data_IF_312065412984
#
_entry.id   IF_312065412984
#
_cell.length_a   1.000
_cell.length_b   1.000
_cell.length_c   1.000
_cell.angle_alpha   90.00
_cell.angle_beta   90.00
_cell.angle_gamma   90.00
#
_symmetry.space_group_name_H-M   'P 1'
#
loop_
_entity.id
_entity.type
_entity.pdbx_description
1 polymer ?
#
# COMPACT_ATOMS: atom_id res chain seq x y z
N UNK A 1 -55.96 -14.78 -19.14
CA UNK A 1 -55.23 -15.47 -19.72
C UNK A 1 -53.94 -14.33 -19.70
N UNK A 2 -53.05 -14.05 -19.35
CA UNK A 2 -52.01 -14.55 -18.08
C UNK A 2 -50.85 -14.91 -18.29
N UNK A 3 -50.12 -14.41 -17.99
CA UNK A 3 -48.27 -14.20 -18.47
C UNK A 3 -47.47 -15.11 -17.42
N UNK A 4 -46.70 -15.28 -18.74
CA UNK A 4 -45.24 -16.14 -17.83
C UNK A 4 -44.14 -16.05 -19.49
N UNK A 5 -43.24 -15.77 -19.90
CA UNK A 5 -42.47 -16.19 -20.74
C UNK A 5 -41.00 -16.50 -20.01
N UNK A 6 -40.19 -17.49 -19.42
CA UNK A 6 -39.05 -17.42 -19.34
C UNK A 6 -38.26 -17.63 -20.27
N UNK A 7 -37.08 -17.31 -20.01
CA UNK A 7 -35.83 -17.78 -20.98
C UNK A 7 -34.48 -18.20 -20.47
N UNK A 8 -33.92 -19.28 -20.81
CA UNK A 8 -32.97 -19.65 -20.00
C UNK A 8 -31.73 -19.37 -21.52
N UNK A 9 -30.54 -20.03 -21.54
CA UNK A 9 -29.67 -18.82 -22.19
C UNK A 9 -28.80 -19.60 -23.56
N UNK A 10 -28.30 -18.92 -23.59
CA UNK A 10 -26.18 -18.96 -23.96
C UNK A 10 -25.68 -19.26 -25.29
N UNK A 11 -24.38 -18.44 -25.41
CA UNK A 11 -23.55 -18.38 -26.92
C UNK A 11 -23.61 -17.20 -28.00
N UNK A 12 -22.75 -16.35 -27.91
CA UNK A 12 -21.91 -15.90 -29.14
C UNK A 12 -20.70 -16.00 -29.40
N UNK A 13 -20.10 -17.34 -29.92
CA UNK A 13 -19.87 -17.27 -31.10
C UNK A 13 -18.35 -16.77 -31.55
N UNK A 14 -17.51 -17.76 -31.06
CA UNK A 14 -16.48 -17.64 -31.83
C UNK A 14 -16.28 -18.09 -33.08
N UNK A 15 -15.47 -17.02 -34.23
CA UNK A 15 -15.64 -17.02 -34.89
C UNK A 15 -13.60 -17.14 -35.42
N UNK A 16 -13.60 -18.23 -35.88
CA UNK A 16 -11.46 -18.16 -35.87
C UNK A 16 -11.59 -18.51 -37.46
N UNK A 17 -11.36 -17.03 -38.34
CA UNK A 17 -11.06 -17.00 -39.78
C UNK A 17 -9.37 -17.33 -39.44
N UNK A 18 -8.98 -18.64 -39.86
CA UNK A 18 -7.76 -19.26 -40.30
C UNK A 18 -7.90 -18.91 -42.07
N UNK A 19 -6.77 -18.09 -42.49
CA UNK A 19 -6.33 -17.77 -43.64
C UNK A 19 -5.11 -17.67 -43.33
N UNK A 20 -4.17 -18.97 -44.78
CA UNK A 20 -3.18 -19.27 -44.30
C UNK A 20 -2.44 -18.44 -45.32
N UNK A 21 -1.25 -18.07 -44.96
CA UNK A 21 -0.30 -16.52 -45.45
C UNK A 21 1.04 -18.31 -45.89
N UNK A 22 1.39 -17.47 -47.45
CA UNK A 22 2.71 -17.96 -47.69
C UNK A 22 3.95 -17.16 -46.79
N UNK A 23 4.98 -17.57 -47.21
CA UNK A 23 6.54 -16.96 -46.53
C UNK A 23 7.00 -15.26 -46.47
N UNK A 24 6.86 -15.30 -44.59
CA UNK A 24 7.47 -14.24 -44.32
C UNK A 24 7.14 -13.41 -43.26
N UNK A 25 7.99 -13.67 -41.72
CA UNK A 25 7.57 -12.98 -40.96
C UNK A 25 6.93 -13.60 -39.56
N UNK A 26 7.41 -14.31 -38.71
CA UNK A 26 7.54 -13.67 -37.13
C UNK A 26 6.39 -13.52 -36.15
N UNK A 27 5.33 -14.93 -35.91
CA UNK A 27 4.99 -14.88 -34.86
C UNK A 27 5.29 -14.00 -33.67
N UNK A 28 4.82 -13.19 -32.88
CA UNK A 28 5.07 -12.51 -32.01
C UNK A 28 4.32 -12.77 -30.30
N UNK A 29 4.34 -13.95 -30.22
CA UNK A 29 3.52 -14.46 -28.79
C UNK A 29 3.23 -12.82 -27.89
N UNK A 30 2.42 -12.10 -27.95
CA UNK A 30 2.26 -11.47 -27.27
C UNK A 30 1.76 -11.79 -25.72
N UNK A 31 2.26 -11.78 -24.69
CA UNK A 31 2.64 -12.23 -23.37
C UNK A 31 1.44 -12.01 -22.86
N UNK A 32 1.04 -12.40 -21.38
CA UNK A 32 0.21 -11.96 -20.25
C UNK A 32 0.06 -10.69 -19.53
N UNK A 33 -0.88 -10.07 -19.54
CA UNK A 33 -1.48 -9.15 -17.82
C UNK A 33 0.10 -8.16 -17.29
N UNK A 34 0.09 -7.34 -17.51
CA UNK A 34 0.95 -6.53 -16.17
C UNK A 34 -0.13 -5.50 -15.45
N UNK A 35 -0.49 -5.84 -14.43
CA UNK A 35 -1.39 -4.81 -13.18
C UNK A 35 -0.14 -3.66 -13.08
N UNK A 36 -0.67 -2.63 -13.13
CA UNK A 36 -0.55 -1.35 -13.05
C UNK A 36 -0.31 -1.28 -12.28
N UNK A 37 0.14 -0.87 -11.18
CA UNK A 37 0.84 -0.91 -9.62
C UNK A 37 -0.02 0.69 -9.62
N UNK A 38 -1.01 0.91 -9.00
CA UNK A 38 -2.11 2.17 -8.30
C UNK A 38 -0.45 3.08 -7.22
N UNK A 39 -0.74 4.32 -7.42
CA UNK A 39 -0.01 5.08 -6.63
C UNK A 39 -0.59 5.06 -4.93
N UNK A 40 0.26 4.65 -3.94
CA UNK A 40 0.17 5.09 -2.64
C UNK A 40 -0.65 6.10 -1.57
N UNK A 41 -1.36 5.83 -0.96
CA UNK A 41 -1.91 7.15 0.18
C UNK A 41 -1.63 6.32 0.96
N UNK A 42 -1.18 7.45 2.03
CA UNK A 42 -0.44 6.82 3.54
C UNK A 42 -1.85 7.89 4.45
N UNK A 43 -2.06 7.04 5.23
CA UNK A 43 -2.79 7.12 6.51
C UNK A 43 -2.18 7.31 7.87
N UNK A 44 -1.61 8.47 8.31
CA UNK A 44 -0.84 8.11 9.48
C UNK A 44 -1.83 7.76 10.89
N UNK A 45 -1.58 6.98 11.98
CA UNK A 45 -2.50 6.94 12.84
C UNK A 45 -1.99 6.86 14.10
N UNK A 46 -1.98 6.85 15.37
CA UNK A 46 -1.50 6.67 16.44
C UNK A 46 -2.30 5.13 17.13
N UNK A 47 -1.85 4.17 17.68
CA UNK A 47 -2.70 2.92 18.81
C UNK A 47 -2.20 3.43 19.89
N UNK A 48 -2.80 3.63 21.34
CA UNK A 48 -2.51 3.84 22.51
C UNK A 48 -3.00 2.62 22.70
N UNK A 49 -2.07 1.90 23.38
CA UNK A 49 -1.62 0.50 24.26
C UNK A 49 -1.48 1.06 25.89
N UNK A 50 -1.70 -0.07 26.64
CA UNK A 50 -1.70 0.07 27.83
C UNK A 50 -0.63 -0.81 28.84
N UNK A 51 0.58 -0.29 28.06
CA UNK A 51 1.97 -1.20 28.02
C UNK A 51 3.06 -0.11 28.56
N UNK A 52 3.98 -0.64 29.80
CA UNK A 52 4.87 -0.13 30.27
C UNK A 52 5.91 -0.23 29.10
N UNK A 53 6.67 1.15 28.98
CA UNK A 53 7.39 1.33 27.83
C UNK A 53 8.89 0.27 28.05
N UNK A 54 9.40 0.44 27.33
CA UNK A 54 10.98 0.06 27.26
C UNK A 54 11.68 0.41 26.83
N UNK A 55 12.99 0.88 27.03
CA UNK A 55 14.17 1.43 26.07
C UNK A 55 14.40 1.18 25.05
N UNK A 56 14.19 -0.47 24.42
CA UNK A 56 14.82 -1.11 23.67
C UNK A 56 14.02 -0.53 22.52
N UNK A 57 13.03 -0.39 22.94
CA UNK A 57 11.65 0.48 21.77
C UNK A 57 12.05 1.68 21.06
N UNK A 58 13.20 2.06 21.56
CA UNK A 58 14.00 3.08 20.18
C UNK A 58 14.89 2.61 19.11
N UNK A 59 15.22 1.37 19.40
CA UNK A 59 16.06 0.46 18.44
C UNK A 59 15.05 -0.16 17.61
N UNK A 60 14.96 -0.03 16.09
CA UNK A 60 14.06 -0.68 15.24
C UNK A 60 14.15 -2.09 14.90
N UNK A 61 15.95 -2.07 15.39
CA UNK A 61 16.01 -3.75 14.83
C UNK A 61 16.36 -4.61 16.38
N UNK A 62 16.13 -4.15 17.56
CA UNK A 62 16.20 -4.68 18.47
C UNK A 62 14.75 -5.70 18.13
N UNK A 63 14.96 -6.83 19.14
CA UNK A 63 14.49 -8.06 19.46
C UNK A 63 12.71 -7.37 19.67
N UNK A 64 12.86 -6.54 20.92
CA UNK A 64 11.80 -5.92 21.55
C UNK A 64 10.97 -5.17 20.72
N UNK A 65 11.29 -4.11 19.76
CA UNK A 65 11.08 -3.62 18.73
C UNK A 65 10.17 -4.29 17.79
N UNK A 66 10.60 -5.55 17.31
CA UNK A 66 10.61 -6.30 15.88
C UNK A 66 9.02 -7.35 16.79
N UNK A 67 9.68 -7.85 18.02
CA UNK A 67 8.51 -8.25 18.28
C UNK A 67 7.11 -7.58 18.42
N UNK A 68 7.17 -6.49 19.33
CA UNK A 68 5.95 -5.75 19.30
C UNK A 68 5.35 -5.19 18.36
N UNK A 69 6.09 -4.51 17.01
CA UNK A 69 5.72 -4.21 15.75
C UNK A 69 4.91 -5.39 15.20
N UNK A 70 5.10 -6.83 14.90
CA UNK A 70 4.82 -7.65 14.57
C UNK A 70 3.52 -8.29 15.19
N UNK A 71 3.40 -7.94 16.76
CA UNK A 71 2.16 -8.29 17.23
C UNK A 71 1.10 -7.21 16.71
N UNK A 72 1.84 -6.01 17.11
CA UNK A 72 0.85 -5.03 16.48
C UNK A 72 0.77 -4.65 14.73
N UNK A 73 1.38 -5.03 14.15
CA UNK A 73 0.92 -5.10 12.54
C UNK A 73 -0.02 -6.33 12.29
N UNK A 74 -0.16 -7.74 12.74
CA UNK A 74 -1.15 -8.73 12.75
C UNK A 74 -2.31 -8.10 12.94
N UNK A 75 -2.43 -7.39 14.48
CA UNK A 75 -3.78 -7.08 15.47
C UNK A 75 -4.17 -5.49 14.25
N UNK A 76 -3.29 -5.04 14.10
CA UNK A 76 -4.27 -3.82 13.13
C UNK A 76 -4.23 -4.66 11.61
N UNK A 77 -3.82 -5.21 10.59
CA UNK A 77 -3.95 -5.96 9.42
C UNK A 77 -5.31 -6.44 9.57
N UNK A 78 -5.73 -7.36 10.26
CA UNK A 78 -7.35 -7.60 10.86
C UNK A 78 -8.00 -6.19 11.03
N UNK A 79 -7.81 -5.47 11.82
CA UNK A 79 -8.69 -4.41 12.00
C UNK A 79 -9.13 -3.45 10.54
N UNK A 80 -7.96 -3.46 9.72
CA UNK A 80 -7.97 -2.69 8.60
C UNK A 80 -8.06 -3.69 7.13
N UNK A 81 -8.24 -5.00 7.56
CA UNK A 81 -8.84 -6.12 6.39
C UNK A 81 -10.25 -5.47 6.07
N UNK A 82 -10.53 -5.80 4.54
CA UNK A 82 -11.96 -5.67 4.37
C UNK A 82 -12.07 -3.91 4.12
N UNK A 83 -11.39 -2.74 4.53
CA UNK A 83 -11.19 -1.30 3.82
C UNK A 83 -10.61 -1.67 2.56
N UNK A 84 -11.73 -0.59 1.63
CA UNK A 84 -11.31 -0.66 0.00
C UNK A 84 -9.97 -0.47 0.16
N UNK A 85 -9.03 -0.54 -0.57
CA UNK A 85 -7.83 -0.59 -1.00
C UNK A 85 -6.66 -0.76 0.04
N UNK A 86 -6.73 -1.25 0.96
CA UNK A 86 -5.89 -1.72 2.21
C UNK A 86 -4.84 -2.13 1.56
N UNK A 87 -3.51 -2.28 1.61
CA UNK A 87 -2.58 -2.76 1.39
C UNK A 87 -1.30 -3.47 2.55
N UNK A 88 -1.39 -2.28 3.35
CA UNK A 88 -0.29 -3.23 4.68
C UNK A 88 -0.60 -2.01 6.19
N UNK A 89 -0.05 -2.25 7.39
CA UNK A 89 0.51 -1.16 8.06
C UNK A 89 1.75 -1.59 8.52
N UNK A 90 2.44 -0.24 8.59
CA UNK A 90 4.21 -0.23 9.06
C UNK A 90 4.02 0.70 10.11
N UNK A 91 5.06 -0.06 11.18
CA UNK A 91 5.18 0.92 12.13
C UNK A 91 6.71 1.79 12.07
N UNK A 92 6.32 3.06 12.71
CA UNK A 92 7.46 3.92 12.77
C UNK A 92 8.18 4.17 13.89
N UNK A 93 7.60 3.96 15.35
CA UNK A 93 8.26 3.69 16.24
C UNK A 93 7.11 4.15 17.29
N UNK A 94 7.78 3.46 18.58
CA UNK A 94 6.40 3.91 20.34
C UNK A 94 7.61 4.67 20.32
N UNK A 95 6.18 5.46 21.21
CA UNK A 95 6.49 6.91 22.22
C UNK A 95 6.24 6.22 23.96
N UNK A 96 7.08 6.56 24.58
CA UNK A 96 6.88 6.55 26.11
C UNK A 96 5.41 6.91 27.11
N UNK A 97 4.96 6.74 27.60
CA UNK A 97 4.02 7.51 28.48
C UNK A 97 2.63 6.42 28.22
N UNK A 98 2.38 4.94 28.54
CA UNK A 98 1.40 4.37 27.99
C UNK A 98 1.73 3.88 26.39
N UNK A 99 2.30 2.93 25.90
CA UNK A 99 2.93 2.89 24.68
C UNK A 99 2.36 3.49 23.24
N UNK A 100 2.54 3.93 23.06
CA UNK A 100 1.28 4.97 21.83
C UNK A 100 2.61 4.31 20.49
N UNK A 101 1.89 3.24 19.97
CA UNK A 101 2.18 3.58 18.62
C UNK A 101 2.03 4.37 17.46
N UNK A 102 3.01 4.72 16.67
CA UNK A 102 2.65 5.20 15.90
C UNK A 102 3.17 4.76 14.28
N UNK A 103 2.07 4.92 13.32
CA UNK A 103 2.15 4.01 12.48
C UNK A 103 1.54 4.59 11.25
N UNK A 104 1.39 3.94 10.05
CA UNK A 104 0.84 4.34 8.86
C UNK A 104 0.13 3.21 8.27
N UNK A 105 -1.13 3.32 7.72
CA UNK A 105 -2.36 2.32 7.28
C UNK A 105 -1.35 2.90 5.11
N UNK A 106 -1.29 1.77 4.35
CA UNK A 106 -1.34 1.92 3.49
C UNK A 106 -2.29 1.46 2.55
N UNK A 107 -2.78 2.10 1.07
CA UNK A 107 -3.39 2.46 0.56
C UNK A 107 -3.44 2.23 -0.70
N UNK A 108 -3.93 1.53 -1.45
CA UNK A 108 -4.24 2.12 -3.60
C UNK A 108 -4.85 3.20 -3.05
N UNK A 109 -4.34 4.42 -4.17
CA UNK A 109 -5.27 5.75 -4.03
C UNK A 109 -6.06 5.47 -4.58
N UNK A 110 -6.40 5.02 -5.65
CA UNK A 110 -7.22 4.59 -6.56
C UNK A 110 -8.98 3.89 -6.25
N UNK A 111 -8.37 3.57 -5.00
CA UNK A 111 -9.40 2.87 -4.10
C UNK A 111 -10.06 3.11 -3.01
N UNK A 112 -8.90 3.59 -2.48
CA UNK A 112 -9.06 4.27 -0.98
C UNK A 112 -10.23 5.40 -0.56
N UNK A 113 -10.87 5.58 0.36
CA UNK A 113 -12.18 6.38 0.92
C UNK A 113 -11.14 7.14 1.63
N UNK A 114 -12.20 8.08 1.64
CA UNK A 114 -11.84 9.69 2.68
C UNK A 114 -10.93 9.12 3.96
N UNK A 115 -9.60 10.20 4.52
CA UNK A 115 -9.55 9.36 5.85
C UNK A 115 -10.16 9.61 7.19
N UNK A 116 -11.09 10.16 7.06
CA UNK A 116 -12.04 10.45 7.71
C UNK A 116 -12.75 9.01 7.95
N UNK A 117 -13.28 8.38 6.59
CA UNK A 117 -14.22 7.19 6.48
C UNK A 117 -13.33 6.08 6.83
N UNK A 118 -11.96 5.96 6.82
CA UNK A 118 -10.99 4.96 6.54
C UNK A 118 -10.92 4.91 8.64
N UNK A 119 -11.14 6.37 8.64
CA UNK A 119 -10.56 6.45 10.43
C UNK A 119 -11.91 5.76 11.27
N UNK A 120 -13.06 6.34 10.53
CA UNK A 120 -14.33 6.07 11.39
C UNK A 120 -14.63 4.04 11.32
N UNK A 121 -14.59 3.30 10.17
CA UNK A 121 -14.40 2.15 10.03
C UNK A 121 -13.26 1.31 10.79
N UNK A 122 -11.81 1.85 10.85
CA UNK A 122 -11.05 1.36 11.45
C UNK A 122 -11.34 1.32 13.17
N UNK A 123 -11.63 2.43 13.82
CA UNK A 123 -12.46 2.33 14.95
C UNK A 123 -13.90 1.37 15.09
N UNK A 124 -14.53 1.53 14.39
CA UNK A 124 -15.77 0.67 14.23
C UNK A 124 -15.22 -1.21 14.15
N UNK A 125 -14.55 -1.46 13.23
CA UNK A 125 -13.44 -2.69 13.37
C UNK A 125 -12.87 -3.12 14.41
N UNK A 126 -12.14 -1.96 15.17
CA UNK A 126 -11.32 -2.43 16.52
C UNK A 126 -12.78 -2.65 17.93
N UNK A 127 -14.00 -1.94 17.45
CA UNK A 127 -14.44 -2.32 18.54
C UNK A 127 -15.01 -3.37 18.35
N UNK A 128 -15.45 -4.07 17.37
CA UNK A 128 -15.64 -5.39 17.14
C UNK A 128 -14.94 -6.46 17.69
N UNK A 129 -13.53 -5.95 17.00
CA UNK A 129 -12.43 -7.05 17.52
C UNK A 129 -11.61 -7.19 18.95
N UNK A 130 -12.24 -6.18 19.73
CA UNK A 130 -11.65 -6.04 21.11
C UNK A 130 -13.17 -6.94 21.67
N UNK A 131 -14.36 -6.28 21.30
CA UNK A 131 -15.84 -6.90 21.96
C UNK A 131 -15.86 -8.91 21.40
N UNK A 132 -15.02 -8.99 20.24
CA UNK A 132 -15.00 -10.47 20.17
C UNK A 132 -13.56 -11.18 20.85
N UNK A 133 -12.91 -10.39 21.42
CA UNK A 133 -11.82 -11.31 21.78
C UNK A 133 -10.87 -11.80 21.09
N UNK A 134 -11.14 -10.89 19.08
CA UNK A 134 -10.38 -11.67 18.33
C UNK A 134 -8.96 -10.29 17.98
N UNK A 135 -8.82 -9.76 18.66
CA UNK A 135 -7.51 -8.16 18.98
C UNK A 135 -6.67 -8.74 19.78
N UNK A 136 -5.58 -8.72 20.14
CA UNK A 136 -4.27 -9.72 20.51
C UNK A 136 -4.82 -8.36 21.93
N UNK A 137 -5.26 -9.38 22.78
CA UNK A 137 -5.15 -9.15 24.24
C UNK A 137 -4.11 -8.30 25.23
N UNK A 138 -2.95 -9.27 24.53
CA UNK A 138 -1.40 -8.60 25.37
C UNK A 138 -0.96 -7.31 24.84
N UNK A 139 -1.50 -6.85 23.95
CA UNK A 139 -1.65 -5.14 23.28
C UNK A 139 -2.18 -4.62 24.40
N UNK A 140 -3.13 -4.79 25.28
CA UNK A 140 -3.49 -3.79 26.33
C UNK A 140 -4.46 -2.69 25.77
N UNK A 141 -5.38 -2.87 24.36
CA UNK A 141 -6.13 -1.66 23.98
C UNK A 141 -7.93 -2.25 24.51
N UNK A 142 -8.14 -1.09 25.37
CA UNK A 142 -9.59 -1.64 25.54
C UNK A 142 -10.83 -0.96 24.88
N UNK A 143 -10.33 0.49 24.28
CA UNK A 143 -11.11 1.05 23.60
C UNK A 143 -10.76 0.71 22.39
N UNK A 144 -12.17 1.36 21.29
CA UNK A 144 -11.91 1.41 19.87
C UNK A 144 -11.23 3.35 19.35
N UNK A 145 -11.23 4.01 20.45
CA UNK A 145 -10.44 5.25 20.23
C UNK A 145 -9.51 5.42 20.80
N UNK A 146 -8.51 4.10 20.97
CA UNK A 146 -7.18 3.89 21.67
C UNK A 146 -6.45 4.78 19.84
N UNK A 147 -7.32 4.05 18.49
CA UNK A 147 -6.92 4.48 17.47
C UNK A 147 -7.31 5.73 17.43
N UNK A 148 -6.24 6.96 16.98
CA UNK A 148 -6.84 8.29 16.62
C UNK A 148 -5.51 8.56 15.46
N UNK A 149 -5.94 9.49 14.21
CA UNK A 149 -5.34 10.51 13.60
C UNK A 149 -4.29 11.48 14.25
N UNK A 150 -3.07 10.93 13.37
CA UNK A 150 -1.76 11.63 13.78
C UNK A 150 -0.82 12.55 12.70
N UNK A 151 -0.58 13.57 12.76
CA UNK A 151 0.05 14.37 12.30
C UNK A 151 1.41 13.52 12.43
N UNK A 152 2.31 13.39 11.07
CA UNK A 152 4.01 13.04 11.23
C UNK A 152 4.59 14.43 11.38
N UNK A 153 5.61 13.76 12.01
CA UNK A 153 7.07 15.18 12.12
C UNK A 153 7.74 14.39 10.66
N UNK A 154 8.44 15.86 10.28
CA UNK A 154 9.52 15.78 9.26
C UNK A 154 10.73 14.74 9.60
N UNK A 155 10.84 14.26 10.50
CA UNK A 155 11.73 12.98 10.43
C UNK A 155 11.02 11.65 10.34
N UNK A 156 9.84 11.81 10.89
CA UNK A 156 8.93 10.19 10.59
C UNK A 156 8.40 10.65 9.35
N UNK A 157 8.27 11.41 8.43
CA UNK A 157 7.94 11.52 6.87
C UNK A 157 9.53 11.33 6.39
N UNK A 158 10.50 11.81 6.53
CA UNK A 158 11.43 11.17 5.93
C UNK A 158 11.90 9.43 6.12
N UNK A 159 11.68 8.69 7.61
CA UNK A 159 11.19 7.66 7.83
C UNK A 159 10.58 6.77 6.56
N UNK A 160 9.52 7.35 6.63
CA UNK A 160 8.20 6.93 5.80
C UNK A 160 8.91 7.00 4.15
N UNK A 161 9.55 7.98 4.23
CA UNK A 161 10.09 8.38 3.11
C UNK A 161 11.36 7.56 2.46
N UNK A 162 11.81 7.01 3.43
CA UNK A 162 13.33 6.18 2.86
C UNK A 162 13.19 5.12 3.11
N UNK A 163 12.29 4.35 3.85
CA UNK A 163 11.81 3.28 3.80
C UNK A 163 11.48 2.45 3.02
N UNK A 164 12.21 1.15 2.38
CA UNK A 164 12.46 0.41 1.15
C UNK A 164 10.94 -0.77 1.61
N UNK A 165 10.38 -0.30 2.68
CA UNK A 165 9.01 -1.23 2.74
C UNK A 165 7.91 -0.77 1.71
N UNK A 166 8.00 0.87 1.75
CA UNK A 166 7.19 1.69 1.07
C UNK A 166 7.27 2.03 -0.35
N UNK A 167 8.84 1.39 -0.95
CA UNK A 167 9.14 1.77 -2.25
C UNK A 167 9.25 0.30 -2.58
N UNK A 168 7.88 -0.61 -3.03
CA UNK A 168 8.27 -1.76 -3.63
C UNK A 168 7.90 -1.67 -5.42
N UNK A 169 8.26 -0.22 -5.50
CA UNK A 169 8.16 -0.19 -7.35
C UNK A 169 9.08 -1.29 -8.21
N UNK A 170 9.06 -2.02 -8.96
CA UNK A 170 10.19 -2.44 -9.75
C UNK A 170 10.37 -1.57 -11.04
N UNK A 171 11.68 -0.71 -11.10
CA UNK A 171 11.68 0.77 -11.99
C UNK A 171 12.13 0.72 -12.89
N UNK A 172 12.45 -0.70 -13.67
CA UNK A 172 13.63 -1.38 -14.46
C UNK A 172 15.26 -0.72 -14.24
N UNK A 173 15.70 -1.37 -15.22
CA UNK A 173 17.36 -0.64 -15.32
C UNK A 173 17.42 0.57 -15.50
N UNK A 174 18.41 1.15 -14.29
CA UNK A 174 18.50 2.70 -14.28
C UNK A 174 17.64 3.35 -13.89
N UNK A 175 16.47 3.06 -13.31
CA UNK A 175 15.35 3.33 -12.21
C UNK A 175 15.85 2.92 -11.13
N UNK A 176 15.16 3.94 -9.92
CA UNK A 176 14.98 4.30 -8.69
C UNK A 176 13.90 4.26 -8.12
N UNK A 177 13.10 3.34 -7.27
CA UNK A 177 12.30 3.98 -6.72
C UNK A 177 12.22 5.20 -5.66
N UNK A 178 11.39 6.07 -5.63
CA UNK A 178 11.55 7.15 -4.48
C UNK A 178 10.54 7.18 -4.62
N UNK A 179 10.77 8.11 -2.50
CA UNK A 179 9.70 8.05 -2.47
C UNK A 179 9.08 9.87 -2.16
N UNK A 180 8.44 10.58 -2.43
CA UNK A 180 8.52 12.19 -2.90
C UNK A 180 7.07 12.67 -1.64
N UNK A 181 7.02 13.56 -1.45
CA UNK A 181 5.76 14.54 -1.12
C UNK A 181 5.49 15.39 -1.81
N UNK A 182 4.41 14.93 -2.87
CA UNK A 182 3.97 15.53 -4.04
C UNK A 182 2.53 16.91 -3.47
N UNK A 183 2.24 16.03 -2.04
CA UNK A 183 1.45 17.61 -1.49
C UNK A 183 1.43 17.00 0.10
N UNK A 184 0.90 18.44 0.95
CA UNK A 184 1.59 18.16 2.57
C UNK A 184 0.61 16.97 2.86
N UNK A 185 1.44 15.88 3.73
CA UNK A 185 1.12 14.95 4.25
C UNK A 185 0.39 13.58 3.16
N UNK A 186 1.16 13.92 1.98
CA UNK A 186 0.65 12.65 0.90
C UNK A 186 2.37 12.25 -0.06
N UNK A 187 2.48 11.26 1.12
CA UNK A 187 3.68 10.57 0.17
C UNK A 187 3.59 9.82 -0.51
N UNK A 188 4.10 10.29 -1.86
CA UNK A 188 3.85 9.16 -3.10
C UNK A 188 5.26 8.10 -3.63
N UNK A 189 4.55 7.09 -3.47
CA UNK A 189 6.16 6.14 -3.91
C UNK A 189 6.17 6.37 -5.79
N UNK A 190 7.04 6.96 -6.49
CA UNK A 190 7.35 7.03 -8.07
C UNK A 190 8.99 6.47 -8.07
N UNK A 191 8.41 5.85 -9.74
CA UNK A 191 9.62 5.52 -10.05
C UNK A 191 10.72 6.76 -10.59
N UNK A 192 11.73 7.04 -10.41
CA UNK A 192 12.82 8.31 -11.29
C UNK A 192 13.57 7.89 -11.56
N UNK A 193 14.32 8.20 -12.44
CA UNK A 193 15.61 8.26 -13.35
C UNK A 193 16.82 8.44 -12.28
N UNK A 194 18.04 7.33 -12.55
CA UNK A 194 19.47 7.69 -11.91
C UNK A 194 19.78 8.99 -12.49
N UNK A 195 20.17 9.14 -11.42
CA UNK A 195 21.37 10.63 -12.45
C UNK A 195 21.90 10.49 -13.16
N UNK A 196 21.68 11.20 -14.13
CA UNK A 196 22.36 11.13 -15.49
C UNK A 196 22.22 9.99 -16.55
N UNK A 197 21.41 9.35 -16.05
CA UNK A 197 20.93 7.95 -17.04
C UNK A 197 20.92 8.54 -18.34
N UNK A 198 20.32 9.48 -18.84
CA UNK A 198 20.26 10.13 -20.00
C UNK A 198 21.25 11.08 -20.29
N UNK A 199 22.44 11.19 -20.30
CA UNK A 199 23.21 11.99 -20.59
C UNK A 199 23.44 13.52 -21.01
N UNK A 200 22.63 12.63 -22.26
CA UNK A 200 22.19 14.04 -22.75
C UNK A 200 21.03 14.11 -23.74
N UNK A 201 19.95 13.66 -22.58
CA UNK A 201 18.39 13.60 -23.29
C UNK A 201 17.67 13.50 -21.77
N UNK A 202 16.06 13.45 -22.78
CA UNK A 202 15.06 13.55 -21.61
C UNK A 202 14.83 12.74 -21.02
N UNK A 203 15.12 11.90 -19.70
CA UNK A 203 14.53 10.70 -19.02
C UNK A 203 12.84 10.61 -18.71
N UNK A 204 12.04 9.75 -19.48
CA UNK A 204 11.05 9.32 -18.93
C UNK A 204 10.93 7.86 -18.21
N UNK A 205 10.15 7.96 -16.92
CA UNK A 205 10.29 6.60 -16.44
C UNK A 205 9.01 5.76 -16.89
N UNK A 206 8.76 4.90 -17.10
CA UNK A 206 7.73 4.24 -17.64
C UNK A 206 7.81 2.79 -16.41
N UNK A 207 6.60 2.99 -15.62
CA UNK A 207 6.52 2.03 -14.51
C UNK A 207 6.63 0.59 -15.28
N UNK A 208 6.92 -0.26 -14.23
CA UNK A 208 7.58 -1.64 -14.50
C UNK A 208 8.60 -1.82 -16.14
N UNK A 209 9.04 -0.96 -16.64
CA UNK A 209 9.92 -0.79 -18.09
C UNK A 209 11.00 0.03 -17.52
N UNK A 210 11.40 0.59 -17.00
CA UNK A 210 12.11 1.24 -16.47
C UNK A 210 12.04 2.85 -17.00
N UNK A 211 13.44 3.65 -17.26
CA UNK A 211 13.48 4.95 -17.56
C UNK A 211 13.83 4.77 -19.49
N UNK A 212 13.40 5.51 -19.45
CA UNK A 212 13.73 5.82 -21.24
C UNK A 212 14.02 6.82 -21.45
N UNK A 213 15.02 6.68 -22.38
CA UNK A 213 15.88 7.91 -22.88
C UNK A 213 15.37 8.89 -24.44
N UNK A 214 15.38 9.93 -23.92
CA UNK A 214 14.23 11.28 -25.86
C UNK A 214 15.67 11.83 -25.76
N UNK A 215 16.17 12.01 -26.84
CA UNK A 215 17.07 12.51 -27.52
C UNK A 215 16.19 13.58 -28.13
N UNK A 216 16.43 15.03 -28.34
CA UNK A 216 16.22 16.21 -29.24
C UNK A 216 16.94 15.95 -30.77
N UNK A 217 16.35 15.69 -31.68
CA UNK A 217 17.15 16.05 -33.00
C UNK A 217 17.67 16.85 -33.18
#
# INVERSE_FOLDING_TARGET
>A
MGLQGRQPPRQQSSRLHFLQLPQGQVQIYGYSCLKKKSPRKVVPAGLTMQLDFNSNYDDRNSVEFTTLATQVVESLTAVYEGIPGFIEVVIIKFVPGSVVVRYTAVFASDQAESDSAIQQQVQTNLAVAINNGTFNGTLNVTDSQAVQPIALTTDELELVSTDSSFCTLTCGEGGVCQLGEKFPGVVIAECVCVENYCYAGTCDVIVDQGPRCRWSK
#
